data_IF_953863636354
#
_entry.id   IF_953863636354
#
_cell.length_a   1.000
_cell.length_b   1.000
_cell.length_c   1.000
_cell.angle_alpha   90.00
_cell.angle_beta   90.00
_cell.angle_gamma   90.00
#
_symmetry.space_group_name_H-M   'P 1'
#
loop_
_entity.id
_entity.type
_entity.pdbx_description
1 polymer ?
#
# COMPACT_ATOMS: atom_id res chain seq x y z
N UNK A 1 9.94 7.01 -23.41
CA UNK A 1 9.31 5.92 -22.49
C UNK A 1 9.08 5.97 -20.89
N UNK A 2 8.13 5.41 -20.35
CA UNK A 2 8.03 5.30 -19.19
C UNK A 2 8.64 4.22 -18.49
N UNK A 3 9.62 4.41 -18.88
CA UNK A 3 10.53 2.99 -18.42
C UNK A 3 11.64 3.77 -17.10
N UNK A 4 11.83 2.87 -15.60
CA UNK A 4 12.73 3.79 -14.97
C UNK A 4 13.54 2.44 -15.23
N UNK A 5 14.61 2.96 -14.97
CA UNK A 5 16.11 2.32 -14.14
C UNK A 5 15.47 1.35 -13.25
N UNK A 6 16.03 0.28 -12.89
CA UNK A 6 15.48 -0.27 -11.44
C UNK A 6 16.08 0.43 -10.35
N UNK A 7 17.67 0.89 -10.71
CA UNK A 7 18.35 1.38 -9.56
C UNK A 7 17.48 2.66 -9.20
N UNK A 8 16.76 3.65 -9.57
CA UNK A 8 16.21 5.14 -9.90
C UNK A 8 14.86 4.25 -9.27
N UNK A 9 14.24 3.44 -9.68
CA UNK A 9 13.31 2.74 -8.66
C UNK A 9 13.52 2.40 -7.41
N UNK A 10 14.14 1.92 -6.93
CA UNK A 10 14.79 1.56 -5.55
C UNK A 10 15.21 2.78 -4.65
N UNK A 11 15.99 3.48 -5.45
CA UNK A 11 15.49 5.22 -4.64
C UNK A 11 13.84 5.42 -4.43
N UNK A 12 13.36 5.53 -5.31
CA UNK A 12 11.92 6.34 -5.15
C UNK A 12 11.02 5.25 -3.81
N UNK A 13 11.35 3.99 -4.14
CA UNK A 13 10.83 2.89 -3.14
C UNK A 13 11.28 3.88 -1.65
N UNK A 14 12.57 3.27 -1.68
CA UNK A 14 13.44 3.77 -0.21
C UNK A 14 12.74 5.52 0.11
N UNK A 15 12.76 6.41 -0.55
CA UNK A 15 12.05 7.98 -0.16
C UNK A 15 10.71 7.63 0.13
N UNK A 16 9.95 7.11 -0.47
CA UNK A 16 8.69 6.58 -0.50
C UNK A 16 8.10 5.79 1.21
N UNK A 17 9.07 4.96 1.35
CA UNK A 17 9.17 4.59 2.72
C UNK A 17 9.80 6.04 4.15
N UNK A 18 10.60 6.51 3.83
CA UNK A 18 11.13 7.45 4.53
C UNK A 18 9.89 8.64 4.82
N UNK A 19 9.40 9.17 3.79
CA UNK A 19 7.93 9.69 4.20
C UNK A 19 7.29 9.35 4.71
N UNK A 20 6.83 7.96 4.65
CA UNK A 20 6.08 7.56 5.60
C UNK A 20 6.38 7.15 6.85
N UNK A 21 7.67 7.12 7.52
CA UNK A 21 8.15 6.83 8.56
C UNK A 21 7.94 7.88 9.51
N UNK A 22 7.58 9.04 9.05
CA UNK A 22 7.43 10.69 9.63
C UNK A 22 6.00 11.19 9.61
N UNK A 23 5.58 10.34 8.84
CA UNK A 23 3.89 10.53 8.89
C UNK A 23 3.32 10.72 10.23
N UNK A 24 2.47 11.76 10.73
CA UNK A 24 1.99 11.38 12.36
C UNK A 24 1.02 10.20 12.47
N UNK A 25 0.93 9.93 13.79
CA UNK A 25 0.00 8.91 13.97
C UNK A 25 -1.64 9.10 14.03
N UNK A 26 -1.81 10.23 13.83
CA UNK A 26 -3.24 10.23 13.53
C UNK A 26 -3.81 10.12 11.99
N UNK A 27 -2.62 10.29 11.28
CA UNK A 27 -3.05 10.50 9.40
C UNK A 27 -2.27 8.66 9.01
N UNK A 28 -1.79 8.25 9.51
CA UNK A 28 -1.34 6.94 9.39
C UNK A 28 -2.92 6.23 9.66
N UNK A 29 -3.16 5.94 10.73
CA UNK A 29 -4.43 5.57 11.46
C UNK A 29 -5.78 6.16 10.53
N UNK A 30 -5.55 7.51 10.32
CA UNK A 30 -7.05 7.15 9.45
C UNK A 30 -6.63 6.64 7.63
N UNK A 31 -5.33 7.09 7.10
CA UNK A 31 -4.76 6.21 5.97
C UNK A 31 -4.92 4.89 6.05
N UNK A 32 -4.76 4.12 7.11
CA UNK A 32 -4.80 2.26 7.25
C UNK A 32 -6.05 2.11 7.53
N UNK A 33 -7.13 2.73 8.11
CA UNK A 33 -8.35 2.67 8.23
C UNK A 33 -9.56 2.68 6.75
N UNK A 34 -9.08 3.50 6.32
CA UNK A 34 -9.69 4.04 4.72
C UNK A 34 -9.15 3.06 3.88
N UNK A 35 -7.81 2.40 3.84
CA UNK A 35 -7.21 1.60 3.24
C UNK A 35 -7.96 0.32 3.64
N UNK A 36 -8.09 0.19 4.62
CA UNK A 36 -9.14 -1.04 5.11
C UNK A 36 -10.73 -1.43 4.78
N UNK A 37 -11.12 -0.40 5.14
CA UNK A 37 -12.49 -0.41 4.21
C UNK A 37 -12.67 -0.68 2.76
N UNK A 38 -11.61 0.31 2.37
CA UNK A 38 -11.91 0.20 0.42
C UNK A 38 -11.56 -1.03 -0.28
N UNK A 39 -10.55 -2.31 0.84
CA UNK A 39 -10.12 -3.07 0.70
C UNK A 39 -11.10 -4.41 0.84
N UNK A 40 -12.10 -4.07 1.81
CA UNK A 40 -13.24 -4.62 2.30
C UNK A 40 -14.40 -4.55 1.15
N UNK A 41 -14.54 -3.77 0.59
CA UNK A 41 -15.63 -3.27 -0.36
C UNK A 41 -14.95 -3.91 -1.53
N UNK A 42 -13.79 -3.64 -2.02
CA UNK A 42 -13.41 -4.72 -3.11
C UNK A 42 -13.52 -6.48 -3.24
N UNK A 43 -13.41 -6.54 -1.58
CA UNK A 43 -13.22 -7.78 -1.87
C UNK A 43 -14.63 -8.43 -2.03
N UNK A 44 -15.61 -7.92 -1.25
CA UNK A 44 -17.41 -7.75 -1.27
C UNK A 44 -17.78 -7.84 -3.05
N UNK A 45 -17.01 -6.35 -3.65
CA UNK A 45 -17.47 -6.56 -5.04
C UNK A 45 -17.07 -7.96 -5.80
N UNK A 46 -15.47 -8.39 -5.90
CA UNK A 46 -15.04 -9.66 -6.00
C UNK A 46 -15.86 -10.70 -6.33
N UNK A 47 -16.68 -10.97 -4.66
CA UNK A 47 -17.04 -12.32 -4.41
C UNK A 47 -18.39 -12.44 -5.58
N UNK A 48 -19.09 -11.10 -4.89
CA UNK A 48 -20.42 -10.79 -5.96
C UNK A 48 -19.84 -11.12 -7.27
N UNK A 49 -19.31 -11.14 -8.17
CA UNK A 49 -18.78 -11.17 -9.43
C UNK A 49 -18.75 -12.86 -9.47
N UNK A 50 -17.70 -13.05 -8.80
CA UNK A 50 -17.41 -14.50 -8.60
C UNK A 50 -19.08 -15.68 -8.70
N UNK A 51 -19.91 -15.13 -7.70
CA UNK A 51 -20.59 -15.50 -7.25
C UNK A 51 -21.89 -15.24 -8.49
N UNK A 52 -21.96 -14.55 -9.01
CA UNK A 52 -22.63 -13.96 -9.70
C UNK A 52 -23.23 -14.45 -11.03
N UNK A 53 -21.57 -14.44 -11.56
CA UNK A 53 -21.08 -14.83 -13.02
C UNK A 53 -20.86 -16.67 -12.96
N UNK A 54 -20.50 -17.42 -11.89
CA UNK A 54 -20.07 -18.61 -11.65
C UNK A 54 -18.99 -18.65 -11.82
N UNK A 55 -18.16 -17.60 -12.25
CA UNK A 55 -16.61 -17.28 -12.79
C UNK A 55 -15.47 -16.87 -11.70
N UNK A 56 -14.87 -17.48 -10.75
CA UNK A 56 -13.91 -17.02 -10.34
C UNK A 56 -12.38 -16.40 -10.94
N UNK A 57 -11.86 -16.76 -11.92
CA UNK A 57 -11.17 -15.35 -12.96
C UNK A 57 -12.08 -14.08 -12.70
N UNK A 58 -13.28 -14.07 -13.33
CA UNK A 58 -13.84 -13.07 -13.61
C UNK A 58 -13.58 -12.13 -12.01
N UNK A 59 -14.22 -12.77 -10.77
CA UNK A 59 -13.89 -12.24 -9.40
C UNK A 59 -12.35 -11.52 -9.41
N UNK A 60 -11.80 -12.30 -9.67
CA UNK A 60 -9.79 -12.36 -9.39
C UNK A 60 -9.80 -11.04 -10.43
N UNK A 61 -10.02 -11.23 -11.75
CA UNK A 61 -9.57 -9.89 -12.61
C UNK A 61 -10.46 -8.83 -12.12
N UNK A 62 -11.66 -8.54 -11.33
CA UNK A 62 -12.10 -7.54 -11.25
C UNK A 62 -11.90 -6.90 -9.64
N UNK A 63 -10.79 -7.77 -8.75
CA UNK A 63 -10.35 -7.31 -7.45
C UNK A 63 -9.13 -5.93 -7.46
N UNK A 64 -8.44 -6.29 -8.22
CA UNK A 64 -8.20 -5.16 -8.25
C UNK A 64 -8.20 -3.78 -8.20
N UNK A 65 -9.29 -3.74 -8.30
CA UNK A 65 -9.77 -2.30 -8.77
C UNK A 65 -10.17 -1.61 -6.85
N UNK A 66 -10.08 -2.40 -6.16
CA UNK A 66 -9.38 -1.97 -4.83
C UNK A 66 -8.01 -1.48 -4.06
N UNK A 67 -7.13 -2.19 -5.07
CA UNK A 67 -5.65 -1.20 -4.81
C UNK A 67 -5.29 -0.28 -6.19
N UNK A 68 -6.05 0.18 -7.11
CA UNK A 68 -6.32 1.27 -7.89
C UNK A 68 -6.86 2.42 -7.12
N UNK A 69 -7.52 1.89 -6.92
CA UNK A 69 -8.63 2.88 -5.06
C UNK A 69 -7.52 3.50 -4.54
N UNK A 70 -6.87 2.23 -3.75
CA UNK A 70 -6.43 3.04 -2.87
C UNK A 70 -4.94 3.47 -3.40
N UNK A 71 -3.95 3.13 -4.34
CA UNK A 71 -3.09 3.85 -4.81
C UNK A 71 -3.45 5.38 -5.59
N UNK A 72 -4.84 5.94 -6.31
CA UNK A 72 -4.96 7.26 -6.46
C UNK A 72 -5.70 7.95 -4.83
N UNK A 73 -6.54 7.63 -4.75
CA UNK A 73 -6.38 8.02 -2.98
C UNK A 73 -5.20 8.45 -2.50
N UNK A 74 -4.07 7.59 -2.62
CA UNK A 74 -2.94 7.41 -1.54
C UNK A 74 -3.25 7.11 0.06
N UNK A 75 -4.10 5.99 -0.07
CA UNK A 75 -4.25 5.55 1.16
C UNK A 75 -3.22 3.97 1.45
N UNK A 76 -2.99 4.06 2.88
CA UNK A 76 -1.74 3.06 3.23
C UNK A 76 -1.82 2.24 3.50
N UNK A 77 -2.01 0.71 2.78
CA UNK A 77 -1.95 -0.68 3.26
C UNK A 77 -0.99 -1.22 3.94
N UNK A 78 -1.03 -1.67 4.74
CA UNK A 78 -0.43 -2.17 5.63
C UNK A 78 0.98 -2.86 5.22
N UNK A 79 0.30 -4.08 3.86
CA UNK A 79 1.58 -4.93 3.44
C UNK A 79 2.31 -3.99 2.51
N UNK A 80 1.84 -2.38 1.87
CA UNK A 80 2.88 -1.69 1.54
C UNK A 80 3.59 -0.83 2.50
N UNK A 81 3.15 -0.93 3.38
CA UNK A 81 3.91 -0.16 4.93
C UNK A 81 5.39 -0.98 5.32
N UNK A 82 4.72 -2.60 5.33
CA UNK A 82 5.68 -3.65 5.50
C UNK A 82 6.93 -3.61 4.18
N UNK A 83 6.39 -2.76 3.28
CA UNK A 83 7.89 -3.22 2.31
C UNK A 83 8.31 -2.00 2.38
N UNK A 84 7.82 -1.17 2.50
CA UNK A 84 8.80 0.52 2.04
C UNK A 84 9.10 0.99 3.18
N UNK A 85 9.01 0.75 4.45
CA UNK A 85 9.34 1.19 5.61
C UNK A 85 10.35 0.76 6.09
N UNK A 86 10.84 -0.76 6.01
CA UNK A 86 11.87 -1.43 6.35
C UNK A 86 12.92 -0.73 5.18
N UNK A 87 12.73 -0.63 4.30
CA UNK A 87 13.56 0.05 2.91
C UNK A 87 14.07 1.01 3.43
N UNK A 88 13.77 2.15 3.80
CA UNK A 88 13.98 3.32 4.23
C UNK A 88 15.06 2.87 5.73
N UNK A 89 15.14 2.47 6.64
CA UNK A 89 15.81 1.76 7.34
C UNK A 89 17.07 1.12 7.07
N UNK A 90 16.91 -0.11 6.40
CA UNK A 90 18.10 -0.86 5.49
C UNK A 90 19.15 0.33 4.44
N UNK A 91 18.94 0.91 4.24
CA UNK A 91 19.17 2.43 3.36
C UNK A 91 19.65 2.99 4.59
N UNK A 92 19.78 3.20 5.65
CA UNK A 92 20.44 4.30 6.79
C UNK A 92 19.59 5.60 6.59
N UNK A 93 18.74 5.68 6.42
CA UNK A 93 18.04 7.41 6.31
C UNK A 93 18.11 7.37 7.71
N UNK A 94 18.63 8.93 7.64
CA UNK A 94 18.84 9.51 9.01
C UNK A 94 17.90 9.72 9.91
N UNK A 95 17.77 9.00 11.05
CA UNK A 95 16.36 9.17 12.17
C UNK A 95 15.33 8.63 11.80
N UNK A 96 15.99 7.44 11.03
CA UNK A 96 14.59 5.87 10.79
C UNK A 96 15.05 5.04 12.04
N UNK A 97 13.77 5.09 12.93
CA UNK A 97 14.17 4.37 14.25
C UNK A 97 13.54 2.83 14.04
N UNK A 98 13.96 1.64 14.83
CA UNK A 98 12.95 0.14 14.71
C UNK A 98 11.23 0.76 15.43
N UNK A 99 11.95 1.74 16.23
CA UNK A 99 10.94 1.97 16.94
C UNK A 99 9.75 2.93 15.70
N UNK A 100 10.19 3.54 15.34
CA UNK A 100 9.21 4.32 14.27
C UNK A 100 8.36 2.97 13.15
N UNK A 101 9.55 2.22 12.44
CA UNK A 101 9.04 1.20 11.91
C UNK A 101 7.96 0.54 12.37
N UNK A 102 7.60 -0.09 13.76
CA UNK A 102 6.74 -0.69 14.48
C UNK A 102 5.27 -0.02 14.64
N UNK A 103 5.33 1.46 15.15
CA UNK A 103 4.52 2.59 15.02
C UNK A 103 3.87 2.38 13.76
N UNK A 104 4.50 2.58 12.67
CA UNK A 104 3.54 2.66 11.73
C UNK A 104 2.73 1.58 10.83
#
# INVERSE_FOLDING_TARGET
MAYVEPSDLAVKLVDSGEQKVYMSTKDTLIRAYMAGAILALAAIFAITIAMKTGSGLLGAAFFPVGFIMLYLLKFDLLTGVFTLVPLAWLDKRTGVTIGQILRN
#
